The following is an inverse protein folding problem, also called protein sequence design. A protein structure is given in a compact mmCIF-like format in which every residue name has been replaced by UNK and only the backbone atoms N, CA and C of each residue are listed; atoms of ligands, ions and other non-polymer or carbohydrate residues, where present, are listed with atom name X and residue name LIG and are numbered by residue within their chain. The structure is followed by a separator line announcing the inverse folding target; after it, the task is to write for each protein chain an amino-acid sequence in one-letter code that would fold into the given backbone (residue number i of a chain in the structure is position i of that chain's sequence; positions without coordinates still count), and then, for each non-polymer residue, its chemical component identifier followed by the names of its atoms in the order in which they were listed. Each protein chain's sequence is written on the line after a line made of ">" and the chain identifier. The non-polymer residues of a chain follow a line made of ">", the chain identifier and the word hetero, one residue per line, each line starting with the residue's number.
data_IF_095982241964
#
_entry.id   IF_095982241964
#
_cell.length_a   1.000
_cell.length_b   1.000
_cell.length_c   1.000
_cell.angle_alpha   90.00
_cell.angle_beta   90.00
_cell.angle_gamma   90.00
#
_symmetry.space_group_name_H-M   'P 1'
#
loop_
_entity.id
_entity.type
_entity.pdbx_description
1 polymer ?
#
# COMPACT_ATOMS: atom_id res chain seq x y z
N UNK A 1 -8.70 1.75 27.21
CA UNK A 1 -9.18 2.67 26.40
C UNK A 1 -8.32 2.58 25.02
N UNK A 2 -9.01 3.47 24.22
CA UNK A 2 -8.72 4.31 22.68
C UNK A 2 -8.09 5.48 22.58
N UNK A 3 -7.05 5.48 22.10
CA UNK A 3 -6.95 6.66 21.41
C UNK A 3 -6.08 6.53 20.30
N UNK A 4 -6.71 7.82 19.53
CA UNK A 4 -5.93 8.39 18.36
C UNK A 4 -5.22 9.10 17.89
N UNK A 5 -4.34 9.27 17.14
CA UNK A 5 -3.27 9.83 16.81
C UNK A 5 -3.43 10.41 15.79
N UNK A 6 -2.85 11.03 14.59
CA UNK A 6 -2.69 11.44 13.20
C UNK A 6 -0.87 11.71 13.18
N UNK A 7 -0.73 10.87 12.00
CA UNK A 7 0.88 10.90 11.85
C UNK A 7 1.20 12.33 10.51
N UNK A 8 1.78 13.06 10.34
CA UNK A 8 1.91 13.78 9.70
C UNK A 8 2.84 13.05 8.35
N UNK A 9 3.53 14.12 7.92
CA UNK A 9 4.16 13.87 6.59
C UNK A 9 3.72 12.72 5.39
N UNK A 10 2.69 12.56 5.45
CA UNK A 10 2.05 11.76 4.45
C UNK A 10 1.90 12.40 2.64
N UNK A 11 2.71 11.79 1.98
CA UNK A 11 2.92 12.16 0.89
C UNK A 11 2.00 11.55 -0.07
N UNK A 12 1.38 11.72 -0.90
CA UNK A 12 0.52 11.39 -2.05
C UNK A 12 1.34 11.24 -3.42
N UNK A 13 1.96 10.37 -3.90
CA UNK A 13 3.46 10.08 -4.79
C UNK A 13 2.84 10.72 -6.25
N UNK A 14 1.55 10.43 -6.62
CA UNK A 14 0.66 10.55 -7.58
C UNK A 14 0.38 12.15 -7.51
N UNK A 15 0.12 12.98 -6.71
CA UNK A 15 -0.14 14.29 -6.64
C UNK A 15 0.85 14.99 -6.65
N UNK A 16 2.17 14.68 -6.36
CA UNK A 16 3.53 15.14 -6.02
C UNK A 16 4.58 14.68 -7.55
N UNK A 17 4.30 13.93 -8.39
CA UNK A 17 5.06 13.48 -9.53
C UNK A 17 4.82 14.47 -10.39
N UNK A 18 6.37 14.75 -10.98
CA UNK A 18 6.41 15.58 -12.13
C UNK A 18 7.05 16.74 -11.89
N UNK A 19 6.98 17.36 -10.56
CA UNK A 19 7.40 18.46 -9.27
C UNK A 19 8.42 18.24 -8.68
N UNK A 20 9.11 19.49 -7.71
CA UNK A 20 9.90 19.42 -7.38
C UNK A 20 9.58 18.45 -5.91
N UNK A 21 8.18 18.39 -5.44
CA UNK A 21 7.29 18.00 -4.47
C UNK A 21 7.79 16.65 -4.25
N UNK A 22 8.00 15.75 -5.62
CA UNK A 22 8.47 14.35 -5.66
C UNK A 22 9.61 14.27 -4.68
N UNK A 23 10.66 14.75 -4.68
CA UNK A 23 11.93 14.81 -4.11
C UNK A 23 11.21 14.50 -2.53
N UNK A 24 10.46 15.09 -1.54
CA UNK A 24 10.15 14.37 -0.09
C UNK A 24 9.32 13.11 -0.08
N UNK A 25 8.99 12.72 -1.36
CA UNK A 25 8.67 11.25 -1.54
C UNK A 25 9.25 10.06 -0.56
N UNK A 26 10.19 10.14 -0.58
CA UNK A 26 11.18 8.68 -0.52
C UNK A 26 11.60 9.26 1.06
N UNK A 27 11.53 10.16 1.48
CA UNK A 27 12.00 10.83 2.97
C UNK A 27 10.71 10.21 3.68
N UNK A 28 9.66 10.63 3.68
CA UNK A 28 8.80 10.47 4.07
C UNK A 28 8.50 9.62 4.71
N UNK A 29 8.62 7.71 4.34
CA UNK A 29 8.96 6.67 4.62
C UNK A 29 9.28 6.78 6.15
N UNK A 30 10.79 7.38 6.36
CA UNK A 30 11.36 7.29 7.08
C UNK A 30 10.68 8.53 8.19
N UNK A 31 10.68 9.97 8.12
CA UNK A 31 9.68 10.41 8.88
C UNK A 31 8.41 10.09 9.33
N UNK A 32 7.87 9.30 8.77
CA UNK A 32 6.45 8.11 9.06
C UNK A 32 6.76 7.37 10.54
N UNK A 33 7.73 6.56 10.27
CA UNK A 33 8.36 5.89 11.16
C UNK A 33 8.41 6.16 12.57
N UNK A 34 9.50 7.18 12.44
CA UNK A 34 10.48 8.25 13.51
C UNK A 34 9.18 8.96 14.40
N UNK A 35 8.05 9.32 13.48
CA UNK A 35 6.66 9.95 14.38
C UNK A 35 5.76 8.66 14.55
N UNK A 36 5.81 7.23 14.38
CA UNK A 36 4.67 6.58 15.42
C UNK A 36 5.93 5.94 16.08
N UNK A 37 7.07 5.90 16.24
CA UNK A 37 7.92 5.55 17.39
C UNK A 37 7.84 6.80 18.50
N UNK A 38 8.17 8.12 18.17
CA UNK A 38 8.01 9.26 18.90
C UNK A 38 6.89 8.81 20.22
N UNK A 39 5.63 8.87 18.99
CA UNK A 39 4.38 8.89 19.71
C UNK A 39 4.12 7.74 21.00
N UNK A 40 4.43 6.56 19.89
CA UNK A 40 4.29 5.33 20.86
C UNK A 40 5.25 5.00 22.02
N UNK A 41 6.49 5.89 21.98
CA UNK A 41 7.56 5.53 22.91
C UNK A 41 6.99 6.50 23.98
N UNK A 42 6.79 7.55 23.68
CA UNK A 42 6.12 8.90 24.82
C UNK A 42 4.97 8.66 25.71
N UNK A 43 3.95 7.64 24.98
CA UNK A 43 2.50 7.57 25.12
C UNK A 43 2.87 5.31 25.47
N UNK A 44 2.94 5.42 26.29
CA UNK A 44 3.14 3.92 26.33
C UNK A 44 1.70 3.22 25.90
N UNK A 45 1.75 2.92 25.23
CA UNK A 45 0.34 1.40 24.81
C UNK A 45 0.64 0.50 24.71
N UNK A 46 -0.35 -0.51 24.77
CA UNK A 46 0.06 -1.97 25.06
C UNK A 46 0.09 -2.72 23.65
N UNK A 47 -0.74 -1.61 22.56
CA UNK A 47 -0.70 -2.34 21.20
C UNK A 47 -1.34 -1.20 20.46
N UNK A 48 -1.32 -1.57 19.27
CA UNK A 48 -1.84 -0.54 18.32
C UNK A 48 -2.27 -1.06 16.70
N UNK A 49 -3.13 -0.29 16.16
CA UNK A 49 -3.53 -0.48 14.99
C UNK A 49 -3.08 1.22 13.58
N UNK A 50 -1.77 0.22 13.06
CA UNK A 50 -1.28 1.39 11.77
C UNK A 50 -3.23 1.23 11.04
N UNK A 51 -3.58 2.40 10.87
CA UNK A 51 -4.40 2.96 9.83
C UNK A 51 -3.60 4.13 8.36
N UNK A 52 -3.52 2.93 7.26
CA UNK A 52 -2.77 4.09 5.94
C UNK A 52 -2.99 3.12 4.71
N UNK A 53 -2.71 4.33 4.07
CA UNK A 53 -2.51 3.87 3.05
C UNK A 53 -1.42 4.95 1.73
N UNK A 54 -1.33 4.49 0.16
CA UNK A 54 -0.41 5.20 -0.93
C UNK A 54 1.44 4.73 -0.53
N UNK A 55 2.04 5.15 -1.14
CA UNK A 55 3.28 4.79 -1.57
C UNK A 55 4.31 4.83 -0.56
N UNK A 56 4.34 5.80 0.20
CA UNK A 56 5.40 5.72 1.43
C UNK A 56 4.68 5.69 2.59
N UNK A 57 3.36 5.50 2.57
CA UNK A 57 3.08 5.70 3.85
C UNK A 57 2.76 3.88 4.90
N UNK A 58 2.60 3.22 3.67
CA UNK A 58 2.25 1.87 4.00
C UNK A 58 3.39 1.37 4.35
N UNK A 59 4.83 1.68 3.81
CA UNK A 59 6.09 0.67 4.66
C UNK A 59 6.97 1.28 5.49
N UNK A 60 6.68 3.12 5.65
CA UNK A 60 6.99 3.66 6.67
C UNK A 60 6.16 3.00 7.72
N UNK A 61 4.42 2.55 7.79
CA UNK A 61 4.11 1.92 9.30
C UNK A 61 4.70 0.57 9.54
N UNK A 62 4.92 -0.31 8.25
CA UNK A 62 5.68 -1.60 8.78
C UNK A 62 6.82 -1.22 9.29
N UNK A 63 7.89 -0.50 8.76
CA UNK A 63 9.15 -0.03 9.55
C UNK A 63 9.05 0.33 11.22
N UNK A 64 7.89 1.35 11.35
CA UNK A 64 7.28 1.62 12.59
C UNK A 64 7.18 0.62 13.88
N UNK A 65 6.38 -0.74 12.77
CA UNK A 65 5.93 -1.87 13.62
C UNK A 65 6.81 -2.50 14.16
N UNK A 66 7.89 -2.71 13.31
CA UNK A 66 9.21 -3.49 13.76
C UNK A 66 9.94 -3.09 14.77
N UNK A 67 10.18 -1.44 14.43
CA UNK A 67 10.86 -0.84 15.41
C UNK A 67 10.20 -0.55 17.10
N UNK A 68 8.76 -0.25 17.25
CA UNK A 68 8.45 -0.23 18.39
C UNK A 68 8.25 -1.73 18.86
N UNK A 69 8.08 -2.64 17.78
CA UNK A 69 7.99 -4.48 18.28
C UNK A 69 7.03 -4.45 19.47
N UNK A 70 5.74 -3.65 19.53
CA UNK A 70 4.86 -3.53 20.41
C UNK A 70 3.51 -4.57 19.29
N UNK A 71 2.43 -5.73 20.57
CA UNK A 71 1.61 -6.14 19.60
C UNK A 71 0.89 -4.87 18.40
N UNK A 72 1.08 -5.62 17.30
CA UNK A 72 0.26 -4.24 16.25
C UNK A 72 -0.48 -5.12 14.93
N UNK A 73 -1.52 -4.46 14.30
CA UNK A 73 -2.02 -5.05 12.95
C UNK A 73 -2.15 -3.93 12.07
N UNK A 74 -1.68 -3.83 10.97
CA UNK A 74 -1.76 -2.89 10.17
C UNK A 74 -3.18 -3.21 8.83
N UNK A 75 -3.96 -2.04 8.86
CA UNK A 75 -4.93 -1.92 8.12
C UNK A 75 -5.00 -1.29 7.14
N UNK A 76 -5.01 -1.78 5.52
CA UNK A 76 -5.23 0.09 4.49
C UNK A 76 -6.26 0.32 4.32
N UNK A 77 -6.31 1.25 3.57
CA UNK A 77 -7.46 1.52 3.44
C UNK A 77 -8.35 1.51 1.91
N UNK A 78 -7.40 0.42 1.46
CA UNK A 78 -7.77 -0.54 0.59
C UNK A 78 -7.96 0.04 -1.17
N UNK A 79 -7.73 -0.59 -2.52
CA UNK A 79 -7.84 -0.09 -3.50
C UNK A 79 -8.24 0.94 -3.74
N UNK A 80 -8.69 1.86 -4.96
CA UNK A 80 -9.63 2.33 -5.54
C UNK A 80 -10.40 2.18 -6.55
N UNK A 81 -11.68 2.15 -6.82
CA UNK A 81 -12.22 1.52 -7.79
C UNK A 81 -11.38 2.55 -9.20
N UNK A 82 -10.94 1.57 -10.84
CA UNK A 82 -10.86 2.33 -11.85
C UNK A 82 -12.00 3.28 -12.30
N UNK A 83 -11.61 4.32 -12.65
CA UNK A 83 -12.59 4.99 -13.64
C UNK A 83 -13.62 4.66 -14.99
N UNK A 84 -14.52 5.11 -15.19
CA UNK A 84 -15.55 4.64 -16.56
C UNK A 84 -14.26 4.69 -17.50
N UNK A 85 -14.77 3.23 -18.07
CA UNK A 85 -14.19 3.03 -19.82
C UNK A 85 -12.17 2.45 -18.97
N UNK A 86 -12.01 2.34 -18.14
CA UNK A 86 -10.81 1.69 -17.56
C UNK A 86 -9.90 2.44 -17.35
N UNK A 87 -10.18 3.79 -16.93
CA UNK A 87 -9.33 4.93 -16.80
C UNK A 87 -8.89 5.01 -15.56
N UNK A 88 -7.13 4.96 -14.94
CA UNK A 88 -6.66 5.09 -13.99
C UNK A 88 -5.77 6.15 -13.81
N UNK A 89 -4.70 6.38 -12.95
CA UNK A 89 -3.25 6.97 -13.11
C UNK A 89 -2.58 7.07 -14.28
N UNK A 90 -2.62 6.19 -14.62
CA UNK A 90 -1.61 5.79 -15.57
C UNK A 90 -2.23 6.58 -17.43
N UNK A 91 -3.55 6.48 -17.02
CA UNK A 91 -3.97 6.88 -18.31
C UNK A 91 -3.92 8.26 -18.48
N UNK A 92 -3.60 9.27 -17.02
CA UNK A 92 -3.31 10.59 -16.89
C UNK A 92 -1.79 11.20 -17.47
N UNK A 93 -0.85 10.14 -16.71
CA UNK A 93 -0.07 10.41 -17.24
C UNK A 93 0.20 10.15 -18.75
N UNK A 94 0.07 9.04 -19.27
CA UNK A 94 -0.32 9.01 -21.25
C UNK A 94 -1.10 10.23 -21.53
N UNK A 95 -1.81 10.94 -20.98
CA UNK A 95 -2.75 12.09 -20.77
C UNK A 95 -1.42 13.15 -21.10
N UNK A 96 -0.88 13.27 -20.08
CA UNK A 96 0.17 14.56 -20.09
C UNK A 96 1.18 14.03 -21.36
N UNK A 97 1.50 13.23 -21.79
CA UNK A 97 2.38 12.83 -22.85
C UNK A 97 1.92 13.69 -23.71
N UNK A 98 0.59 12.84 -24.29
CA UNK A 98 0.37 13.58 -25.24
C UNK A 98 -0.25 14.70 -25.58
N UNK A 99 -0.71 15.36 -24.34
CA UNK A 99 -0.95 16.92 -24.23
C UNK A 99 0.65 17.76 -24.38
N UNK A 100 1.74 17.16 -23.90
CA UNK A 100 3.05 17.69 -24.06
C UNK A 100 4.15 18.14 -25.70
N UNK A 101 3.30 17.00 -26.59
CA UNK A 101 3.67 16.76 -27.59
C UNK A 101 2.39 16.99 -28.64
N UNK A 102 1.39 18.19 -28.29
CA UNK A 102 0.40 18.33 -28.78
C UNK A 102 -0.34 17.44 -29.49
N UNK A 103 -0.95 16.15 -28.86
CA UNK A 103 -1.87 15.35 -29.35
C UNK A 103 -2.97 15.06 -28.68
N UNK A 104 -2.81 15.69 -27.66
CA UNK A 104 -3.92 16.04 -26.81
C UNK A 104 -4.12 17.23 -26.53
N UNK A 105 -5.56 17.89 -26.40
CA UNK A 105 -5.72 19.53 -26.29
C UNK A 105 -5.72 19.14 -24.45
N UNK A 106 -5.79 20.89 -24.05
CA UNK A 106 -6.10 20.60 -22.01
C UNK A 106 -7.33 20.51 -21.99
N UNK A 107 -8.39 20.74 -22.80
CA UNK A 107 -9.48 19.96 -22.72
C UNK A 107 -10.33 18.97 -22.23
N UNK A 108 -9.59 18.14 -23.19
CA UNK A 108 -9.63 16.43 -23.08
C UNK A 108 -8.69 16.23 -21.83
N UNK A 109 -6.94 16.57 -21.56
CA UNK A 109 -6.72 16.27 -20.77
C UNK A 109 -7.12 16.22 -19.50
N UNK A 110 -8.15 17.32 -19.18
CA UNK A 110 -8.61 18.17 -18.15
C UNK A 110 -9.99 16.87 -17.61
N UNK A 111 -10.52 16.83 -19.07
CA UNK A 111 -11.91 15.31 -18.52
C UNK A 111 -11.43 14.05 -17.97
N UNK A 112 -10.14 13.80 -18.94
CA UNK A 112 -9.60 12.73 -18.53
C UNK A 112 -8.96 12.12 -16.92
N UNK A 113 -8.55 13.27 -16.50
CA UNK A 113 -8.21 13.43 -15.17
C UNK A 113 -9.64 13.30 -14.16
N UNK A 114 -10.81 14.52 -14.82
CA UNK A 114 -12.42 14.19 -13.61
C UNK A 114 -12.21 12.60 -13.74
N UNK A 115 -12.34 12.21 -14.33
CA UNK A 115 -12.82 10.61 -14.46
C UNK A 115 -11.66 9.35 -14.16
N UNK A 116 -10.66 9.53 -13.88
CA UNK A 116 -9.64 8.40 -13.96
C UNK A 116 -9.30 7.88 -12.15
N UNK A 117 -9.67 8.87 -11.56
CA UNK A 117 -9.90 8.43 -9.94
C UNK A 117 -11.16 8.90 -9.24
N UNK A 118 -12.46 7.64 -9.57
CA UNK A 118 -13.45 8.18 -8.89
C UNK A 118 -13.98 8.64 -7.43
N UNK A 119 -12.97 7.94 -6.56
CA UNK A 119 -13.68 7.28 -5.56
C UNK A 119 -11.87 7.77 -4.38
N UNK A 120 -12.09 6.89 -3.38
CA UNK A 120 -10.99 6.88 -2.13
C UNK A 120 -10.40 5.88 -2.43
N UNK A 121 -9.29 5.49 -1.77
CA UNK A 121 -8.11 4.51 -1.90
C UNK A 121 -6.81 4.72 -2.48
N UNK A 122 -6.08 3.87 -2.11
CA UNK A 122 -4.73 3.74 -3.14
C UNK A 122 -5.08 3.66 -4.14
N UNK A 123 -4.03 3.92 -5.48
CA UNK A 123 -4.21 3.66 -7.18
C UNK A 123 -5.22 2.27 -7.32
N UNK A 124 -5.85 2.41 -8.40
CA UNK A 124 -6.70 1.31 -8.81
C UNK A 124 -6.09 0.48 -10.00
N UNK A 125 -4.19 0.13 -10.05
CA UNK A 125 -3.54 -0.34 -10.43
C UNK A 125 -2.46 -1.00 -9.37
N UNK A 126 -1.75 -2.33 -10.10
CA UNK A 126 -0.98 -2.58 -8.81
C UNK A 126 0.42 -1.75 -8.82
N UNK A 127 0.18 -0.66 -8.29
CA UNK A 127 1.28 0.12 -8.23
C UNK A 127 1.88 -0.27 -6.54
N UNK A 128 2.90 0.70 -5.50
CA UNK A 128 3.41 0.52 -4.70
C UNK A 128 2.81 0.02 -3.48
N UNK A 129 1.43 1.16 -3.41
CA UNK A 129 0.89 0.87 -2.26
C UNK A 129 -0.07 -0.30 -2.23
N UNK A 130 -0.47 -0.49 -3.09
CA UNK A 130 -1.43 -2.07 -3.20
C UNK A 130 -0.66 -3.52 -3.48
N UNK A 131 0.92 -3.13 -3.86
CA UNK A 131 1.62 -4.48 -4.11
C UNK A 131 2.21 -4.69 -2.09
N UNK A 132 2.63 -3.36 -1.62
CA UNK A 132 2.91 -3.39 -0.26
C UNK A 132 2.26 -3.62 1.07
N UNK A 133 0.28 -3.47 0.73
CA UNK A 133 -0.81 -3.54 0.93
C UNK A 133 -0.76 -5.34 1.01
N UNK A 134 -0.62 -6.07 0.06
CA UNK A 134 -0.58 -7.66 -0.25
C UNK A 134 0.67 -8.34 0.39
N UNK A 135 2.03 -7.38 0.29
CA UNK A 135 3.03 -7.99 0.77
C UNK A 135 2.77 -8.03 2.61
N UNK A 136 2.01 -7.47 3.06
CA UNK A 136 1.44 -6.92 4.70
C UNK A 136 0.58 -8.21 5.07
N UNK A 137 0.18 -8.50 3.98
CA UNK A 137 -0.64 -10.01 4.58
C UNK A 137 0.40 -11.05 4.16
N UNK A 138 1.15 -11.30 3.54
CA UNK A 138 1.81 -12.33 3.51
C UNK A 138 2.72 -12.16 4.63
N UNK A 139 3.76 -11.21 4.81
CA UNK A 139 4.44 -10.82 5.87
C UNK A 139 4.21 -11.37 7.24
N UNK A 140 2.28 -11.23 7.10
CA UNK A 140 1.64 -11.48 8.10
C UNK A 140 1.34 -10.50 9.22
N UNK A 141 1.69 -9.42 9.05
CA UNK A 141 1.20 -7.66 9.54
C UNK A 141 -0.06 -7.05 9.20
N UNK A 142 -0.56 -7.47 8.90
CA UNK A 142 -2.54 -7.51 7.94
C UNK A 142 -2.62 -8.94 7.96
N UNK A 143 -4.25 -8.45 7.56
CA UNK A 143 -5.33 -9.58 7.65
C UNK A 143 -5.36 -10.05 5.91
N UNK A 144 -5.51 -11.24 5.51
CA UNK A 144 -6.06 -11.45 4.29
C UNK A 144 -7.54 -10.58 3.94
N UNK A 145 -7.12 -10.05 2.87
CA UNK A 145 -7.84 -9.32 2.01
C UNK A 145 -7.50 -7.94 2.30
N UNK A 146 -6.76 -7.54 2.95
CA UNK A 146 -5.99 -6.02 2.90
C UNK A 146 -5.50 -5.39 2.18
N UNK A 147 -4.41 -5.95 1.17
CA UNK A 147 -4.38 -5.84 -0.03
C UNK A 147 -5.76 -5.73 -1.26
N UNK A 148 -6.48 -6.19 -1.24
CA UNK A 148 -7.47 -6.49 -2.77
C UNK A 148 -8.92 -6.15 -2.09
N UNK A 149 -9.23 -6.15 -0.92
CA UNK A 149 -10.33 -5.59 -0.74
C UNK A 149 -10.58 -3.92 -0.99
N UNK A 150 -11.19 -3.49 -2.49
CA UNK A 150 -11.40 -2.26 -2.63
C UNK A 150 -12.05 -1.27 -1.47
N UNK A 151 -11.87 0.01 -1.14
CA UNK A 151 -12.05 1.03 -0.44
C UNK A 151 -13.76 1.21 -0.77
N UNK A 152 -13.97 0.99 -1.89
CA UNK A 152 -15.24 1.60 -2.28
C UNK A 152 -16.20 0.39 -2.92
N UNK A 153 -17.54 0.42 -3.44
CA UNK A 153 -18.01 -0.23 -4.11
C UNK A 153 -18.76 0.17 -5.07
N UNK A 154 -19.30 0.17 -6.15
CA UNK A 154 -20.27 1.11 -7.19
C UNK A 154 -21.67 0.70 -6.25
N UNK A 155 -22.24 2.25 -6.20
CA UNK A 155 -23.34 2.21 -5.84
C UNK A 155 -24.59 1.90 -6.62
N UNK A 156 -24.40 2.26 -8.29
CA UNK A 156 -25.30 1.67 -9.06
C UNK A 156 -24.83 1.17 -10.33
N UNK A 157 -25.43 0.23 -11.56
CA UNK A 157 -25.14 -0.01 -12.55
C UNK A 157 -24.49 0.91 -13.66
N UNK A 158 -24.80 2.06 -13.34
CA UNK A 158 -24.30 3.48 -14.04
C UNK A 158 -22.65 4.06 -13.76
N UNK A 159 -22.15 3.23 -12.78
CA UNK A 159 -21.01 3.40 -12.16
C UNK A 159 -20.73 4.95 -12.14
N UNK A 160 -21.23 5.81 -11.87
CA UNK A 160 -21.91 6.92 -11.75
C UNK A 160 -21.45 7.53 -10.12
N UNK A 161 -21.78 6.60 -8.76
CA UNK A 161 -21.68 7.12 -7.47
C UNK A 161 -20.93 5.70 -6.85
N UNK A 162 -20.32 5.71 -5.73
CA UNK A 162 -19.68 5.06 -5.20
C UNK A 162 -20.18 4.89 -3.60
N UNK A 163 -19.68 4.15 -3.13
CA UNK A 163 -20.01 3.95 -1.40
C UNK A 163 -18.95 2.92 -0.57
N UNK A 164 -18.87 3.43 0.69
CA UNK A 164 -18.11 2.22 1.22
C UNK A 164 -18.39 0.89 1.22
N UNK A 165 -17.12 0.37 1.18
CA UNK A 165 -17.43 -1.54 0.86
C UNK A 165 -17.41 -1.83 2.05
N UNK A 166 -18.79 -2.41 2.30
CA UNK A 166 -19.43 -2.78 3.69
C UNK A 166 -17.65 -4.53 4.19
N UNK A 167 -17.11 -4.82 3.24
CA UNK A 167 -16.46 -6.13 3.04
C UNK A 167 -14.72 -5.38 3.88
N UNK A 168 -14.41 -4.14 3.66
CA UNK A 168 -13.61 -3.33 3.90
C UNK A 168 -13.72 -2.70 5.32
N UNK A 169 -14.95 -2.70 5.61
CA UNK A 169 -15.53 -1.96 7.33
C UNK A 169 -15.18 -3.29 8.07
N UNK A 170 -15.57 -4.49 7.52
CA UNK A 170 -15.65 -5.97 8.52
C UNK A 170 -14.18 -6.03 8.33
N UNK A 171 -13.40 -6.15 7.58
CA UNK A 171 -11.58 -6.59 7.65
C UNK A 171 -11.36 -5.65 8.72
N UNK A 172 -11.92 -4.10 8.96
CA UNK A 172 -11.75 -3.42 10.12
C UNK A 172 -11.55 -3.90 11.36
N UNK A 173 -13.06 -4.53 11.50
CA UNK A 173 -13.44 -5.03 12.77
C UNK A 173 -12.38 -6.16 13.35
N UNK A 174 -12.31 -6.71 12.33
CA UNK A 174 -11.36 -8.23 11.88
C UNK A 174 -10.39 -7.25 12.76
N UNK A 175 -9.72 -6.65 11.89
CA UNK A 175 -8.15 -5.98 13.15
C UNK A 175 -8.32 -5.81 14.35
N UNK A 176 -9.27 -5.44 14.77
CA UNK A 176 -9.09 -5.28 16.23
C UNK A 176 -9.70 -5.88 16.93
N UNK A 177 -10.16 -6.97 16.72
CA UNK A 177 -10.33 -8.53 17.29
C UNK A 177 -8.79 -9.41 16.89
N UNK A 178 -7.71 -9.32 16.06
CA UNK A 178 -6.79 -9.83 15.82
C UNK A 178 -5.58 -9.10 16.60
N UNK A 179 -5.93 -7.53 17.06
CA UNK A 179 -4.90 -7.25 17.79
C UNK A 179 -4.73 -7.65 19.40
N UNK A 180 -6.46 -8.26 19.62
CA UNK A 180 -6.77 -8.47 20.92
C UNK A 180 -6.11 -9.81 21.24
N UNK A 181 -5.87 -11.04 20.22
CA UNK A 181 -5.39 -11.67 20.02
C UNK A 181 -3.97 -11.39 19.77
N UNK A 182 -3.40 -10.89 19.51
CA UNK A 182 -1.67 -10.61 19.33
C UNK A 182 -1.58 -10.09 20.94
N UNK A 183 -2.67 -9.47 21.65
CA UNK A 183 -2.22 -9.23 22.91
C UNK A 183 -1.99 -10.18 23.97
N UNK A 184 -3.66 -11.08 23.90
CA UNK A 184 -3.35 -11.94 24.51
C UNK A 184 -1.76 -13.15 24.20
N UNK A 185 -1.68 -13.00 23.33
CA UNK A 185 -0.45 -13.73 23.06
C UNK A 185 0.83 -13.34 23.00
N UNK A 186 1.06 -12.38 23.37
CA UNK A 186 2.38 -11.65 23.60
C UNK A 186 2.67 -11.12 22.12
N UNK A 187 2.05 -11.57 21.10
CA UNK A 187 2.91 -11.96 19.46
C UNK A 187 2.99 -10.24 18.86
N UNK A 188 4.17 -10.38 18.77
CA UNK A 188 4.92 -8.69 17.91
C UNK A 188 5.38 -8.95 17.06
N UNK A 189 5.39 -7.78 16.43
CA UNK A 189 5.83 -7.91 14.95
C UNK A 189 7.68 -8.89 14.62
N UNK A 190 8.52 -8.64 15.58
CA UNK A 190 10.01 -9.20 15.13
C UNK A 190 9.44 -10.60 15.37
N UNK A 191 8.15 -11.33 15.96
CA UNK A 191 7.63 -12.62 15.88
C UNK A 191 7.34 -13.12 14.88
N UNK A 192 6.72 -12.17 14.03
CA UNK A 192 6.28 -12.28 12.42
C UNK A 192 7.54 -11.88 11.64
N UNK A 193 7.90 -11.25 11.52
CA UNK A 193 8.89 -10.34 10.31
C UNK A 193 10.03 -11.48 10.50
N UNK A 194 9.86 -12.50 9.79
CA UNK A 194 11.34 -13.50 9.50
C UNK A 194 11.90 -13.53 8.61
N UNK A 195 12.96 -14.18 8.43
CA UNK A 195 13.86 -14.33 7.12
C UNK A 195 13.32 -15.12 6.24
N UNK A 196 12.15 -15.85 6.31
CA UNK A 196 11.27 -16.52 5.86
C UNK A 196 9.94 -16.11 4.84
N UNK A 197 9.21 -14.96 5.91
CA UNK A 197 8.50 -14.47 5.63
C UNK A 197 8.64 -13.39 4.72
N UNK A 198 10.33 -12.99 4.80
CA UNK A 198 11.13 -12.12 3.75
C UNK A 198 10.91 -12.27 2.25
N UNK A 199 10.97 -13.71 2.57
CA UNK A 199 11.44 -14.56 1.17
C UNK A 199 10.14 -14.43 0.60
N UNK A 200 9.04 -14.95 1.43
CA UNK A 200 7.41 -15.59 0.96
C UNK A 200 6.80 -13.99 0.23
N UNK A 201 7.14 -12.62 0.67
CA UNK A 201 6.74 -11.70 0.40
C UNK A 201 7.64 -11.44 -1.02
N UNK A 202 8.54 -11.42 -1.29
CA UNK A 202 9.52 -12.09 -2.47
C UNK A 202 8.73 -13.05 -3.99
N UNK A 203 8.72 -13.70 -2.89
CA UNK A 203 7.85 -15.10 -4.04
C UNK A 203 6.74 -14.24 -4.59
N UNK A 204 6.01 -13.60 -3.67
CA UNK A 204 4.16 -13.01 -3.96
C UNK A 204 4.88 -12.05 -4.83
N UNK A 205 5.58 -11.03 -4.58
CA UNK A 205 5.83 -9.99 -5.33
C UNK A 205 5.92 -10.47 -6.84
N UNK A 206 6.77 -11.10 -6.72
CA UNK A 206 7.16 -11.68 -8.40
C UNK A 206 6.23 -12.24 -9.02
N UNK A 207 5.62 -13.23 -8.49
CA UNK A 207 4.47 -13.95 -8.64
C UNK A 207 3.03 -12.82 -9.04
N UNK A 208 3.07 -11.95 -8.04
CA UNK A 208 1.49 -11.02 -8.75
C UNK A 208 2.26 -9.62 -9.59
N UNK A 209 3.62 -10.05 -9.86
CA UNK A 209 3.82 -8.52 -10.77
C UNK A 209 3.73 -7.20 -10.08
N UNK A 210 4.33 -6.98 -8.80
CA UNK A 210 4.51 -6.05 -8.64
C UNK A 210 4.96 -4.84 -8.43
N UNK A 211 5.42 -3.62 -7.88
CA UNK A 211 5.91 -2.63 -8.44
C UNK A 211 7.45 -2.88 -7.96
N UNK A 212 8.18 -2.50 -8.49
CA UNK A 212 10.04 -2.23 -8.28
C UNK A 212 10.10 -1.57 -6.48
N UNK A 213 9.13 -0.54 -6.67
CA UNK A 213 9.50 -0.01 -5.46
C UNK A 213 9.57 -0.75 -4.29
N UNK A 214 8.57 -1.98 -4.43
CA UNK A 214 8.94 -3.57 -3.01
C UNK A 214 9.98 -3.50 -2.86
N UNK A 215 10.41 -3.81 -3.45
CA UNK A 215 12.22 -4.50 -3.60
C UNK A 215 12.88 -3.23 -2.15
N UNK A 216 12.86 -2.03 -2.65
CA UNK A 216 13.27 -1.19 -1.76
C UNK A 216 12.99 -1.20 -0.04
N UNK A 217 11.70 -1.08 -0.50
CA UNK A 217 10.97 -0.83 0.93
C UNK A 217 10.73 -2.24 1.99
N UNK A 218 11.09 -3.42 1.00
CA UNK A 218 11.06 -4.71 1.84
C UNK A 218 12.51 -5.18 2.36
N UNK A 219 13.07 -4.81 1.57
CA UNK A 219 14.70 -4.33 1.76
C UNK A 219 14.89 -3.62 3.42
N UNK A 220 13.98 -2.44 3.86
CA UNK A 220 14.19 -1.62 4.65
C UNK A 220 13.78 -2.53 5.93
N UNK A 221 12.05 -3.03 5.30
CA UNK A 221 11.70 -3.27 6.33
C UNK A 221 12.83 -4.87 7.28
N UNK A 222 13.52 -5.81 5.85
CA UNK A 222 13.96 -6.39 6.58
C UNK A 222 15.73 -6.03 7.34
N UNK A 223 16.18 -4.82 7.05
CA UNK A 223 16.89 -4.20 7.73
C UNK A 223 16.23 -3.70 9.05
N UNK A 224 14.99 -3.28 9.28
CA UNK A 224 14.71 -2.66 10.75
C UNK A 224 14.54 -3.92 11.52
N UNK A 225 14.08 -5.38 11.07
CA UNK A 225 14.11 -6.23 11.52
C UNK A 225 15.21 -7.10 11.71
N UNK A 226 16.38 -6.40 11.44
CA UNK A 226 18.16 -7.13 11.60
C UNK A 226 18.05 -8.34 10.98
N UNK A 227 17.36 -8.35 9.51
CA UNK A 227 17.65 -9.67 9.01
C UNK A 227 18.79 -9.69 7.69
N UNK A 228 19.52 -10.09 7.73
CA UNK A 228 20.69 -9.86 6.64
C UNK A 228 20.17 -10.28 5.18
N UNK A 229 19.87 -9.19 4.64
CA UNK A 229 19.20 -9.87 3.08
C UNK A 229 19.73 -9.16 2.17
N UNK A 230 19.96 -9.99 1.14
CA UNK A 230 21.24 -9.10 0.02
C UNK A 230 20.23 -9.94 -1.26
N UNK A 231 20.64 -8.91 -2.40
CA UNK A 231 20.14 -8.75 -3.69
C UNK A 231 20.54 -10.32 -4.31
N UNK A 232 21.50 -10.96 -4.41
CA UNK A 232 21.68 -12.12 -4.74
C UNK A 232 20.55 -12.71 -4.30
N UNK A 233 20.34 -13.19 -3.38
CA UNK A 233 18.78 -13.81 -2.74
C UNK A 233 17.80 -13.50 -3.39
N UNK A 234 17.22 -12.17 -3.15
CA UNK A 234 16.19 -11.70 -4.12
C UNK A 234 16.20 -12.07 -5.82
N UNK A 235 17.53 -12.39 -5.93
CA UNK A 235 17.57 -12.42 -7.55
C UNK A 235 17.50 -14.06 -7.71
N UNK A 236 17.72 -15.01 -6.89
CA UNK A 236 17.70 -16.64 -7.07
C UNK A 236 16.12 -16.75 -7.15
N UNK A 237 15.05 -15.62 -5.98
CA UNK A 237 14.06 -16.46 -6.01
C UNK A 237 12.93 -15.31 -7.42
N UNK A 238 14.24 -14.50 -8.02
CA UNK A 238 13.05 -13.84 -9.20
C UNK A 238 13.48 -14.91 -10.17
N UNK A 239 14.36 -15.65 -10.23
CA UNK A 239 15.02 -16.47 -11.66
C UNK A 239 13.83 -17.53 -11.72
N UNK A 240 13.08 -17.82 -10.25
CA UNK A 240 12.64 -19.38 -9.76
C UNK A 240 11.12 -18.95 -10.21
N UNK A 241 10.40 -17.54 -10.17
CA UNK A 241 8.96 -17.42 -9.61
C UNK A 241 8.39 -16.87 -10.91
N UNK A 242 7.38 -17.47 -11.53
CA UNK A 242 6.54 -16.76 -12.52
C UNK A 242 5.54 -15.94 -12.19
N UNK A 243 5.46 -15.08 -13.15
CA UNK A 243 4.66 -14.01 -13.01
C UNK A 243 3.88 -14.34 -13.44
N UNK A 244 2.11 -14.81 -12.50
CA UNK A 244 1.49 -14.82 -12.88
C UNK A 244 -0.24 -14.16 -12.58
N UNK A 245 0.11 -13.15 -12.25
CA UNK A 245 -0.72 -11.76 -12.27
C UNK A 245 -0.32 -10.56 -13.15
N UNK A 246 -0.96 -9.48 -13.64
CA UNK A 246 -0.81 -8.83 -14.54
C UNK A 246 -2.30 -8.21 -14.35
N UNK A 247 -2.04 -6.74 -14.00
CA UNK A 247 -2.43 -5.65 -13.56
C UNK A 247 -2.32 -4.64 -13.76
N UNK A 248 -3.08 -3.26 -14.21
CA UNK A 248 -2.56 -2.16 -14.66
C UNK A 248 -1.34 -1.96 -14.08
N UNK A 249 -0.17 -1.34 -14.30
CA UNK A 249 0.23 -0.92 -15.21
C UNK A 249 0.82 -2.11 -16.24
N UNK A 250 0.69 -3.07 -15.99
CA UNK A 250 1.59 -4.51 -16.67
C UNK A 250 0.28 -4.90 -17.75
N UNK A 251 -0.74 -4.53 -17.51
CA UNK A 251 -1.84 -5.13 -18.67
C UNK A 251 -2.98 -3.92 -18.37
N UNK A 252 -3.31 -3.02 -19.24
CA UNK A 252 -4.20 -2.28 -19.29
C UNK A 252 -5.40 -2.14 -19.36
N UNK A 253 -6.34 -1.59 -18.72
CA UNK A 253 -7.73 -2.21 -18.65
C UNK A 253 -8.14 -3.30 -17.52
N UNK A 254 -6.93 -3.93 -16.57
CA UNK A 254 -7.38 -4.95 -15.92
C UNK A 254 -7.02 -4.11 -14.48
N UNK A 255 -7.34 -3.99 -13.21
CA UNK A 255 -7.50 -3.14 -12.10
C UNK A 255 -7.45 -3.92 -10.99
N UNK A 256 -7.36 -3.23 -10.09
CA UNK A 256 -7.29 -3.90 -8.59
C UNK A 256 -8.81 -4.67 -8.21
N UNK A 257 -9.92 -4.05 -8.55
CA UNK A 257 -11.25 -4.32 -8.65
C UNK A 257 -11.39 -5.80 -9.15
N UNK A 258 -10.93 -6.17 -10.48
CA UNK A 258 -11.26 -7.49 -11.58
C UNK A 258 -10.58 -8.49 -10.42
#
# INVERSE_FOLDING_TARGET
>A
NVWVANVGACICDGIAMGHFGMKYSLASRELIADQIESILGAHPCDGWIGLGNCDKIVPGMYNAMVRVNIPAVYVSGGPMLAGRGGTDLISIFEGVGRHSVGKMSAGALRRLAEKACPGCGSCAGMFTANSMNCLGEVVGLALPGNGTIPAEVWANRARTRTKTNPARLALVRQAAHALKRCLAKKLRPLDIVTEAAIDNAFICDMAMGGSSNTILHTLALAAEARIPYDLKRLNRIADRTPCICKVSPSRPKVHMED
#
